data_IF_355310273482
#
_entry.id   IF_355310273482
#
_cell.length_a   1.000
_cell.length_b   1.000
_cell.length_c   1.000
_cell.angle_alpha   90.00
_cell.angle_beta   90.00
_cell.angle_gamma   90.00
#
_symmetry.space_group_name_H-M   'P 1'
#
loop_
_entity.id
_entity.type
_entity.pdbx_description
1 polymer ?
#
# COMPACT_ATOMS: atom_id res chain seq x y z
N UNK A 1 -27.43 -22.25 -27.74
CA UNK A 1 -26.45 -21.97 -26.79
C UNK A 1 -27.70 -21.92 -25.55
N UNK A 2 -27.63 -22.37 -24.20
CA UNK A 2 -28.35 -22.36 -23.46
C UNK A 2 -27.47 -21.27 -22.54
N UNK A 3 -28.79 -20.34 -22.79
CA UNK A 3 -28.38 -19.07 -21.65
C UNK A 3 -28.58 -19.35 -20.91
N UNK A 4 -27.66 -19.48 -19.54
CA UNK A 4 -27.65 -19.71 -18.12
C UNK A 4 -27.64 -18.32 -17.41
N UNK A 5 -29.50 -17.98 -16.97
CA UNK A 5 -29.93 -16.61 -16.32
C UNK A 5 -28.92 -16.83 -14.84
N UNK A 6 -28.44 -16.37 -14.76
CA UNK A 6 -27.88 -16.26 -13.16
C UNK A 6 -28.58 -15.45 -12.32
N UNK A 7 -29.14 -15.51 -11.43
CA UNK A 7 -29.96 -15.46 -9.95
C UNK A 7 -29.18 -13.57 -9.90
N UNK A 8 -29.38 -12.40 -9.69
CA UNK A 8 -29.00 -11.93 -9.03
C UNK A 8 -28.05 -12.12 -8.23
N UNK A 9 -29.12 -13.17 -6.84
CA UNK A 9 -28.45 -13.44 -5.99
C UNK A 9 -26.74 -14.30 -6.52
N UNK A 10 -26.88 -14.73 -7.31
CA UNK A 10 -25.71 -15.61 -7.58
C UNK A 10 -24.50 -14.23 -8.17
N UNK A 11 -24.57 -13.21 -8.06
CA UNK A 11 -24.29 -11.93 -8.37
C UNK A 11 -23.83 -11.14 -6.81
N UNK A 12 -23.84 -11.53 -5.62
CA UNK A 12 -23.74 -11.18 -4.50
C UNK A 12 -22.60 -12.04 -3.99
N UNK A 13 -21.77 -11.43 -2.95
CA UNK A 13 -20.87 -12.28 -1.94
C UNK A 13 -21.86 -13.34 -1.09
N UNK A 14 -21.76 -14.45 -0.71
CA UNK A 14 -22.17 -15.18 0.39
C UNK A 14 -21.91 -14.84 1.85
N UNK A 15 -22.66 -13.69 2.62
CA UNK A 15 -22.53 -13.37 3.84
C UNK A 15 -23.44 -14.34 4.76
N UNK A 16 -24.25 -15.36 4.36
CA UNK A 16 -25.22 -15.78 5.24
C UNK A 16 -24.77 -17.19 5.64
N UNK A 17 -23.35 -17.52 5.10
CA UNK A 17 -22.74 -18.95 5.24
C UNK A 17 -21.70 -18.68 6.34
N UNK A 18 -21.69 -17.39 6.95
CA UNK A 18 -20.23 -16.82 7.88
C UNK A 18 -20.91 -16.54 9.32
N UNK A 19 -22.42 -16.21 9.61
CA UNK A 19 -22.96 -15.24 10.60
C UNK A 19 -22.12 -15.84 12.06
N UNK A 20 -21.98 -16.72 12.29
CA UNK A 20 -21.20 -17.43 13.15
C UNK A 20 -19.58 -16.79 13.33
N UNK A 21 -19.18 -16.83 12.30
CA UNK A 21 -17.57 -15.76 12.05
C UNK A 21 -18.18 -14.26 12.45
N UNK A 22 -19.39 -13.71 11.95
CA UNK A 22 -18.86 -12.05 12.14
C UNK A 22 -19.94 -11.67 13.72
N UNK A 23 -20.28 -12.87 14.48
CA UNK A 23 -20.65 -12.50 15.85
C UNK A 23 -20.15 -12.49 16.84
N UNK A 24 -18.56 -13.28 16.61
CA UNK A 24 -17.80 -13.99 17.05
C UNK A 24 -16.55 -12.74 17.30
N UNK A 25 -16.12 -12.22 18.47
CA UNK A 25 -15.35 -11.11 18.73
C UNK A 25 -14.10 -11.08 18.36
N UNK A 26 -13.44 -10.48 17.44
CA UNK A 26 -12.57 -10.70 16.57
C UNK A 26 -11.08 -9.69 17.09
N UNK A 27 -11.05 -10.48 18.25
CA UNK A 27 -9.91 -9.95 19.20
C UNK A 27 -8.45 -10.43 18.29
N UNK A 28 -7.45 -9.76 18.11
CA UNK A 28 -6.28 -9.41 18.40
C UNK A 28 -5.18 -9.73 19.56
N UNK A 29 -4.33 -10.87 19.79
CA UNK A 29 -3.50 -10.75 20.78
C UNK A 29 -2.22 -9.95 20.35
N UNK A 30 -1.33 -9.85 20.91
CA UNK A 30 0.08 -8.86 20.90
C UNK A 30 1.14 -10.11 20.14
N UNK A 31 0.86 -11.48 20.01
CA UNK A 31 1.64 -12.13 19.50
C UNK A 31 0.65 -12.85 17.83
N UNK A 32 -0.36 -12.41 17.53
CA UNK A 32 -1.07 -12.91 16.43
C UNK A 32 -0.28 -13.23 15.10
N UNK A 33 -0.26 -13.95 14.22
CA UNK A 33 0.61 -13.90 13.14
C UNK A 33 -0.16 -13.66 12.28
N UNK A 34 -1.20 -12.48 12.16
CA UNK A 34 -2.03 -11.69 11.41
C UNK A 34 -0.80 -11.59 10.34
N UNK A 35 0.19 -10.82 10.23
CA UNK A 35 1.10 -10.18 9.25
C UNK A 35 1.55 -11.65 8.53
N UNK A 36 2.26 -12.59 8.86
CA UNK A 36 2.39 -14.16 8.35
C UNK A 36 1.34 -14.44 7.48
N UNK A 37 -0.03 -14.76 8.25
CA UNK A 37 -0.93 -15.35 7.33
C UNK A 37 -1.47 -14.68 6.49
N UNK A 38 -1.20 -13.29 6.43
CA UNK A 38 -2.20 -12.29 5.71
C UNK A 38 -0.67 -11.52 4.02
N UNK A 39 0.27 -11.68 4.58
CA UNK A 39 1.57 -11.82 4.05
C UNK A 39 2.99 -13.02 3.78
N UNK A 40 2.51 -14.20 3.38
CA UNK A 40 3.43 -15.20 3.63
C UNK A 40 4.90 -14.69 2.57
N UNK A 41 4.53 -14.73 1.38
CA UNK A 41 5.55 -13.94 0.87
C UNK A 41 6.45 -13.04 1.16
N UNK A 42 6.24 -12.10 1.68
CA UNK A 42 6.46 -11.01 2.22
C UNK A 42 7.86 -11.52 3.79
N UNK A 43 6.71 -12.03 4.56
CA UNK A 43 7.20 -12.88 5.51
C UNK A 43 8.38 -13.28 5.49
N UNK A 44 8.00 -14.67 4.51
CA UNK A 44 9.84 -14.93 4.01
C UNK A 44 10.42 -14.76 3.70
N UNK A 45 10.38 -13.47 2.73
CA UNK A 45 11.33 -12.31 2.33
C UNK A 45 12.22 -11.96 3.19
N UNK A 46 11.23 -11.31 4.17
CA UNK A 46 11.67 -10.38 5.71
C UNK A 46 13.31 -11.83 6.15
N UNK A 47 12.61 -13.06 6.72
CA UNK A 47 13.53 -14.21 7.24
C UNK A 47 14.50 -14.28 6.41
N UNK A 48 14.90 -14.29 5.04
CA UNK A 48 15.62 -14.72 3.99
C UNK A 48 16.50 -13.41 4.50
N UNK A 49 16.04 -11.91 4.19
CA UNK A 49 16.76 -10.86 4.71
C UNK A 49 17.88 -10.96 5.90
N UNK A 50 16.97 -11.33 6.82
CA UNK A 50 17.83 -11.15 8.33
C UNK A 50 18.48 -12.40 8.78
N UNK A 51 18.39 -13.57 7.85
CA UNK A 51 19.65 -14.53 8.02
C UNK A 51 20.66 -14.16 8.03
N UNK A 52 21.55 -15.17 8.68
CA UNK A 52 22.80 -14.09 9.09
C UNK A 52 23.95 -14.74 7.92
N UNK A 53 23.54 -16.06 6.97
CA UNK A 53 24.05 -15.84 5.77
C UNK A 53 23.31 -15.31 4.57
N UNK A 54 22.82 -14.19 4.50
CA UNK A 54 21.36 -13.47 3.68
C UNK A 54 22.87 -13.34 2.55
N UNK A 55 22.40 -13.46 1.21
CA UNK A 55 23.14 -13.23 0.01
C UNK A 55 23.38 -11.82 0.00
N UNK A 56 22.30 -10.78 0.02
CA UNK A 56 21.93 -9.62 -0.01
C UNK A 56 22.15 -8.61 1.22
N UNK A 57 22.41 -7.43 1.05
CA UNK A 57 22.07 -6.16 2.12
C UNK A 57 20.45 -5.65 1.48
N UNK A 58 20.04 -5.70 0.10
CA UNK A 58 19.13 -5.04 0.04
C UNK A 58 17.70 -6.25 -0.38
N UNK A 59 16.65 -5.21 -0.46
CA UNK A 59 15.19 -6.42 -0.66
C UNK A 59 14.68 -5.20 -1.19
N UNK A 60 14.24 -5.76 -2.23
CA UNK A 60 13.15 -5.21 -2.93
C UNK A 60 11.38 -5.03 -3.00
N UNK A 61 10.72 -4.28 -2.12
CA UNK A 61 9.25 -4.91 -1.82
C UNK A 61 8.46 -3.41 -2.62
N UNK A 62 7.45 -4.63 -3.27
CA UNK A 62 6.27 -3.81 -4.50
C UNK A 62 5.12 -3.44 -3.16
N UNK A 63 5.03 -2.27 -2.78
CA UNK A 63 3.91 -1.77 -2.36
C UNK A 63 3.59 -0.32 -2.58
N UNK A 64 2.35 0.19 -1.90
CA UNK A 64 2.43 1.78 -1.97
C UNK A 64 3.37 2.29 -1.01
N UNK A 65 3.76 3.55 -1.86
CA UNK A 65 4.70 4.19 -1.03
C UNK A 65 4.57 5.58 -0.30
N UNK A 66 3.48 4.78 1.17
CA UNK A 66 2.92 5.22 1.70
C UNK A 66 3.03 4.95 3.66
N UNK A 67 2.91 6.04 3.98
CA UNK A 67 3.82 5.11 5.92
C UNK A 67 3.02 4.02 6.14
N UNK A 68 1.59 3.91 6.27
CA UNK A 68 0.92 2.96 6.71
C UNK A 68 1.56 1.62 6.28
N UNK A 69 1.96 1.40 4.91
CA UNK A 69 2.62 0.04 4.48
C UNK A 69 4.18 0.03 5.25
N UNK A 70 4.86 1.35 4.87
CA UNK A 70 6.12 1.08 5.43
C UNK A 70 6.40 0.85 6.85
N UNK A 71 5.12 1.13 7.86
CA UNK A 71 5.14 0.89 9.51
C UNK A 71 4.78 -0.51 9.21
N UNK A 72 4.01 -1.48 8.50
CA UNK A 72 3.59 -2.46 8.70
C UNK A 72 4.80 -3.39 8.36
N UNK A 73 5.99 -3.44 7.29
CA UNK A 73 6.58 -3.82 7.06
C UNK A 73 7.89 -3.65 8.02
N UNK A 74 7.82 -2.79 8.69
CA UNK A 74 8.73 -1.90 9.66
C UNK A 74 8.12 -3.48 11.14
N UNK A 75 7.40 -3.32 11.18
CA UNK A 75 6.56 -3.53 12.40
C UNK A 75 7.09 -5.45 12.21
N UNK A 76 6.15 -6.18 11.20
CA UNK A 76 7.10 -7.76 10.73
C UNK A 76 8.60 -7.64 10.64
N UNK A 77 9.36 -7.15 9.98
CA UNK A 77 10.57 -6.95 10.04
C UNK A 77 11.08 -6.67 12.20
N UNK A 78 10.61 -6.06 12.95
CA UNK A 78 10.84 -5.73 13.99
C UNK A 78 10.51 -7.08 14.77
N UNK A 79 9.94 -7.53 14.18
CA UNK A 79 9.06 -9.20 15.12
C UNK A 79 10.49 -10.55 14.66
N UNK A 80 10.57 -10.66 13.56
CA UNK A 80 11.67 -11.10 13.11
C UNK A 80 13.36 -11.01 13.52
N UNK A 81 13.69 -9.39 14.36
CA UNK A 81 15.15 -9.54 14.75
C UNK A 81 15.48 -9.89 15.84
N UNK A 82 15.89 -10.90 15.34
CA UNK A 82 16.91 -12.19 16.51
C UNK A 82 17.85 -10.87 17.42
N UNK A 83 18.54 -10.05 16.83
CA UNK A 83 19.88 -8.94 17.31
C UNK A 83 19.24 -8.11 18.12
N UNK A 84 17.85 -7.57 18.06
CA UNK A 84 17.35 -6.36 18.39
C UNK A 84 17.72 -6.12 20.15
N UNK A 85 18.22 -4.66 20.09
CA UNK A 85 18.61 -4.51 21.31
C UNK A 85 19.85 -4.43 21.63
N UNK A 86 21.02 -4.52 20.94
CA UNK A 86 22.56 -4.54 20.80
C UNK A 86 23.01 -3.37 20.49
N UNK A 87 23.58 -2.22 21.24
CA UNK A 87 24.23 -1.22 21.22
C UNK A 87 25.58 -1.26 20.39
N UNK A 88 25.16 -0.93 19.19
CA UNK A 88 26.21 -0.35 18.34
C UNK A 88 26.81 1.20 17.78
N UNK A 89 27.23 1.11 17.49
CA UNK A 89 27.58 2.56 16.78
C UNK A 89 29.01 3.32 17.66
N UNK A 90 28.92 4.83 18.02
CA UNK A 90 30.28 5.01 18.67
C UNK A 90 29.79 6.99 19.10
N UNK A 91 30.81 6.91 20.02
CA UNK A 91 30.96 8.39 20.28
C UNK A 91 31.98 9.12 19.88
N UNK A 92 31.34 10.30 19.06
CA UNK A 92 32.15 11.30 18.47
C UNK A 92 32.50 12.46 19.37
N UNK A 93 33.79 12.70 20.11
CA UNK A 93 34.14 13.69 20.90
C UNK A 93 34.90 14.86 19.93
N UNK A 94 34.24 16.08 20.32
CA UNK A 94 34.71 16.99 19.26
C UNK A 94 35.38 18.09 20.49
N UNK A 95 36.98 18.28 20.22
CA UNK A 95 37.89 19.33 20.83
C UNK A 95 38.22 20.23 20.37
N UNK A 96 37.69 21.49 19.67
CA UNK A 96 37.96 22.46 18.92
C UNK A 96 37.75 21.68 17.46
N UNK A 97 38.93 21.94 16.63
CA UNK A 97 39.05 21.60 15.46
C UNK A 97 39.46 19.51 15.51
N UNK A 98 39.64 19.27 16.31
CA UNK A 98 39.89 17.75 16.36
C UNK A 98 38.55 17.08 16.81
N UNK A 99 38.46 15.80 15.66
CA UNK A 99 37.37 15.00 16.21
C UNK A 99 37.52 13.45 16.13
N UNK A 100 37.70 13.08 17.53
CA UNK A 100 37.71 11.95 17.39
C UNK A 100 36.73 10.90 17.68
N UNK A 101 36.58 9.67 17.24
CA UNK A 101 35.23 8.62 17.22
C UNK A 101 36.27 7.44 18.10
N UNK A 102 35.05 6.87 19.11
CA UNK A 102 35.00 5.92 20.01
C UNK A 102 34.27 4.94 19.94
N UNK A 103 34.54 3.55 20.53
CA UNK A 103 33.21 2.86 19.78
C UNK A 103 32.29 3.05 21.23
N UNK A 104 30.98 3.10 20.87
CA UNK A 104 29.81 3.19 22.10
C UNK A 104 30.01 1.85 23.35
N UNK A 105 29.55 3.01 24.07
CA UNK A 105 29.81 2.56 25.19
C UNK A 105 28.49 2.39 26.13
N UNK A 106 27.94 3.35 25.96
CA UNK A 106 26.26 4.27 26.36
C UNK A 106 25.46 4.33 25.71
N UNK A 107 24.19 4.06 25.90
CA UNK A 107 23.27 4.31 25.01
C UNK A 107 22.89 5.97 24.53
N UNK A 108 23.86 6.65 25.75
CA UNK A 108 23.91 7.57 25.50
C UNK A 108 24.81 8.84 24.47
N UNK A 109 25.54 7.80 23.84
CA UNK A 109 26.82 8.06 23.81
C UNK A 109 25.69 8.65 22.09
N UNK A 110 26.33 9.44 21.46
CA UNK A 110 25.63 11.09 20.96
C UNK A 110 25.48 10.29 19.54
N UNK A 111 26.04 9.07 19.01
CA UNK A 111 25.92 8.47 17.41
C UNK A 111 25.72 6.54 17.87
N UNK A 112 25.41 6.40 19.15
CA UNK A 112 25.43 5.10 19.65
C UNK A 112 23.74 5.01 19.09
N UNK A 113 22.97 3.49 18.78
CA UNK A 113 21.95 2.88 18.80
C UNK A 113 22.03 2.01 19.26
N UNK A 114 20.61 1.64 19.69
CA UNK A 114 20.32 0.08 19.61
C UNK A 114 20.14 -0.38 18.19
N UNK A 115 20.66 -1.53 17.90
CA UNK A 115 20.09 -2.37 16.75
C UNK A 115 18.44 -2.09 16.67
N UNK A 116 17.68 -1.52 15.55
CA UNK A 116 16.32 -1.61 15.54
C UNK A 116 16.21 -1.42 14.02
N UNK A 117 14.86 -1.33 13.33
CA UNK A 117 14.34 -0.72 12.11
C UNK A 117 13.70 0.51 12.09
N UNK A 118 14.01 0.90 11.35
CA UNK A 118 13.79 2.53 11.07
C UNK A 118 13.40 2.89 9.52
N UNK A 119 11.98 3.51 9.94
CA UNK A 119 11.32 3.62 8.08
C UNK A 119 11.24 5.06 7.85
N UNK A 120 11.31 5.34 6.61
CA UNK A 120 11.49 6.64 6.19
C UNK A 120 10.36 6.85 4.73
N UNK A 121 9.40 7.50 4.78
CA UNK A 121 8.44 7.74 3.33
C UNK A 121 9.69 8.90 2.46
N UNK A 122 9.55 9.68 3.17
CA UNK A 122 10.13 11.28 2.75
C UNK A 122 11.07 11.48 3.35
N UNK A 123 12.55 11.56 3.03
CA UNK A 123 13.58 12.13 4.09
C UNK A 123 14.56 13.26 3.01
N UNK A 124 15.20 14.05 3.69
CA UNK A 124 16.23 14.82 3.24
C UNK A 124 17.62 14.36 3.46
N UNK A 125 18.45 14.77 2.73
CA UNK A 125 20.26 14.55 3.00
C UNK A 125 20.37 14.23 4.48
N UNK A 126 19.53 15.67 5.16
CA UNK A 126 20.62 15.52 6.64
C UNK A 126 19.93 15.21 7.21
N UNK A 127 18.71 14.71 6.94
CA UNK A 127 17.68 13.98 8.07
C UNK A 127 18.31 12.30 7.45
N UNK A 128 18.59 11.82 6.65
CA UNK A 128 18.96 10.81 6.33
C UNK A 128 20.26 10.52 6.93
N UNK A 129 21.31 11.16 6.49
CA UNK A 129 22.78 10.92 6.98
C UNK A 129 23.27 11.46 7.99
N UNK A 130 22.53 12.81 8.86
CA UNK A 130 22.56 13.89 9.62
C UNK A 130 23.91 14.48 8.98
N UNK A 131 24.01 15.47 9.63
CA UNK A 131 25.07 16.88 9.18
C UNK A 131 26.00 17.30 10.35
N UNK A 132 26.50 18.20 9.74
CA UNK A 132 28.21 18.53 10.70
C UNK A 132 27.50 20.32 10.29
N UNK A 133 26.65 20.99 11.60
CA UNK A 133 26.88 22.07 12.10
C UNK A 133 28.48 22.96 12.75
N UNK A 134 28.09 23.91 11.92
CA UNK A 134 29.25 24.73 12.72
C UNK A 134 28.50 26.16 12.85
N UNK A 135 28.47 26.65 14.33
CA UNK A 135 28.05 28.04 15.23
C UNK A 135 29.13 28.58 15.67
N UNK A 136 29.49 29.68 15.80
CA UNK A 136 30.37 30.81 16.28
C UNK A 136 31.52 29.98 17.06
N UNK A 137 32.22 29.07 15.79
CA UNK A 137 33.14 28.55 15.68
C UNK A 137 32.71 27.10 16.65
N UNK A 138 31.86 26.90 17.09
CA UNK A 138 31.67 25.32 17.66
C UNK A 138 31.11 24.11 16.89
N UNK A 139 31.78 23.70 16.79
CA UNK A 139 31.08 22.28 15.62
C UNK A 139 30.48 21.35 16.50
N UNK A 140 29.33 20.99 15.98
CA UNK A 140 28.32 19.84 16.54
C UNK A 140 27.83 19.19 15.11
N UNK A 141 27.80 17.61 15.73
CA UNK A 141 27.76 16.22 15.03
C UNK A 141 26.29 15.75 15.09
N UNK A 142 25.31 15.84 14.14
CA UNK A 142 24.37 15.63 14.69
C UNK A 142 23.73 14.07 13.71
N UNK A 143 23.51 12.83 14.28
CA UNK A 143 23.06 11.32 13.75
C UNK A 143 21.78 11.71 12.79
N UNK A 144 21.89 10.97 11.32
CA UNK A 144 20.84 10.61 10.95
C UNK A 144 20.12 9.21 11.14
N UNK A 145 19.00 9.06 9.64
CA UNK A 145 18.24 7.74 9.85
C UNK A 145 19.21 7.10 9.78
N UNK A 146 20.43 6.73 9.09
CA UNK A 146 21.50 5.70 8.68
C UNK A 146 21.87 5.58 10.15
N UNK A 147 22.18 6.05 11.25
CA UNK A 147 22.85 6.05 12.26
C UNK A 147 21.86 5.36 13.47
N UNK A 148 20.67 5.67 12.94
CA UNK A 148 20.00 4.84 14.29
C UNK A 148 19.59 3.46 13.24
N UNK A 149 19.35 3.34 12.24
CA UNK A 149 19.37 2.25 12.24
C UNK A 149 20.91 1.56 11.51
N UNK A 150 21.35 2.17 12.39
CA UNK A 150 23.33 1.05 12.11
C UNK A 150 23.05 -0.55 12.92
N UNK A 151 23.46 -1.20 12.35
CA UNK A 151 23.21 -2.77 12.79
C UNK A 151 21.63 -3.30 12.83
N UNK A 152 20.73 -2.76 12.11
CA UNK A 152 19.51 -3.03 11.79
C UNK A 152 19.07 -2.83 10.19
N UNK A 153 18.06 -2.18 10.34
CA UNK A 153 17.50 -2.50 9.05
C UNK A 153 16.56 -0.94 8.50
N UNK A 154 16.89 -0.15 7.21
CA UNK A 154 16.36 1.15 6.76
C UNK A 154 14.93 0.46 5.97
N UNK A 155 14.66 1.08 6.08
CA UNK A 155 13.13 0.87 5.29
C UNK A 155 12.59 2.00 4.69
N UNK A 156 13.12 2.31 3.02
CA UNK A 156 12.86 4.03 2.18
C UNK A 156 12.04 3.48 1.03
N UNK A 157 11.42 4.77 1.00
CA UNK A 157 10.82 4.60 -0.60
C UNK A 157 11.51 4.66 -1.31
N UNK A 158 11.36 4.36 -2.35
CA UNK A 158 11.99 4.35 -4.03
C UNK A 158 12.06 5.95 -4.42
N UNK A 159 10.41 6.77 -4.63
CA UNK A 159 9.75 8.08 -4.71
C UNK A 159 11.14 8.70 -3.99
N UNK A 160 11.60 9.09 -2.92
CA UNK A 160 12.01 9.46 -2.25
C UNK A 160 14.04 9.51 -2.92
N UNK A 161 14.64 8.43 -3.29
CA UNK A 161 15.41 8.02 -3.48
C UNK A 161 15.87 8.46 -5.37
N UNK A 162 14.56 8.01 -6.27
CA UNK A 162 14.27 8.77 -7.77
C UNK A 162 13.97 9.87 -7.50
N UNK A 163 14.03 11.02 -6.63
CA UNK A 163 13.06 12.24 -6.61
C UNK A 163 14.74 12.50 -6.28
N UNK A 164 15.88 12.02 -5.57
CA UNK A 164 16.93 12.54 -4.60
C UNK A 164 17.83 11.53 -5.36
N UNK A 165 18.69 11.55 -6.48
CA UNK A 165 19.69 10.24 -6.66
C UNK A 165 20.97 10.37 -6.27
N UNK A 166 21.38 11.87 -5.79
CA UNK A 166 22.59 11.57 -4.93
C UNK A 166 22.36 10.94 -3.55
N UNK A 167 21.19 11.06 -2.89
CA UNK A 167 20.85 10.04 -1.56
C UNK A 167 21.07 8.56 -2.04
N UNK A 168 20.41 8.39 -3.33
CA UNK A 168 21.16 6.66 -3.36
C UNK A 168 22.10 6.32 -3.78
N UNK A 169 22.99 7.03 -3.94
CA UNK A 169 24.68 7.00 -4.73
C UNK A 169 25.61 6.91 -3.02
N UNK A 170 25.25 7.64 -2.21
CA UNK A 170 25.36 7.87 -0.63
C UNK A 170 25.05 6.38 0.35
N UNK A 171 23.77 6.42 -0.02
CA UNK A 171 23.35 4.81 0.75
C UNK A 171 23.81 3.51 0.24
N UNK A 172 24.26 3.52 -0.82
CA UNK A 172 24.43 2.25 -1.79
C UNK A 172 26.02 2.19 -1.50
N UNK A 173 26.46 3.33 -1.17
CA UNK A 173 27.95 3.31 -0.68
C UNK A 173 28.30 2.99 1.14
N UNK A 174 27.53 3.62 1.75
CA UNK A 174 27.64 3.26 3.00
C UNK A 174 26.74 1.32 3.20
N UNK A 175 26.23 1.13 2.45
CA UNK A 175 26.17 -0.75 2.65
C UNK A 175 26.46 -1.25 2.03
N UNK A 176 27.75 -0.63 0.89
CA UNK A 176 28.82 -1.84 0.19
C UNK A 176 30.06 -1.79 0.92
N UNK A 177 30.22 -0.84 1.83
CA UNK A 177 31.60 -0.56 2.42
C UNK A 177 31.45 -1.04 3.74
N UNK A 178 30.04 -0.91 4.51
CA UNK A 178 30.00 -1.32 5.66
C UNK A 178 30.54 0.44 6.91
N UNK A 179 30.60 1.15 5.98
CA UNK A 179 31.22 2.21 6.56
C UNK A 179 30.38 3.50 6.37
N UNK A 180 30.20 4.97 7.52
CA UNK A 180 29.62 6.30 6.98
C UNK A 180 31.03 6.87 6.88
N UNK A 181 31.49 7.84 5.69
CA UNK A 181 32.06 8.79 5.44
C UNK A 181 31.92 9.29 5.72
N UNK A 182 31.87 10.84 6.71
CA UNK A 182 31.88 12.69 6.02
C UNK A 182 32.04 12.93 5.11
N UNK A 183 31.14 13.30 4.01
CA UNK A 183 31.41 13.98 3.19
C UNK A 183 30.30 15.41 3.17
N UNK A 184 31.16 16.57 2.47
CA UNK A 184 30.08 17.96 2.02
C UNK A 184 29.13 17.07 0.85
N UNK A 185 28.03 18.31 1.40
CA UNK A 185 26.81 17.92 0.24
C UNK A 185 27.09 18.53 -1.01
N UNK A 186 27.54 19.99 -0.81
CA UNK A 186 28.13 20.65 -1.83
C UNK A 186 29.81 20.76 -1.79
N UNK A 187 30.51 20.41 -3.13
CA UNK A 187 31.63 20.37 -3.39
C UNK A 187 32.38 22.01 -3.21
N UNK A 188 31.82 22.67 -3.24
CA UNK A 188 32.21 23.95 -3.09
C UNK A 188 31.90 24.48 -1.55
N UNK A 189 31.66 23.83 -0.68
CA UNK A 189 31.50 23.70 0.75
C UNK A 189 32.23 22.72 1.30
N UNK A 190 33.80 22.31 1.36
CA UNK A 190 34.19 21.60 1.97
C UNK A 190 33.76 21.32 3.69
N UNK A 191 33.98 20.17 4.37
CA UNK A 191 33.62 20.25 5.75
C UNK A 191 35.42 20.92 6.13
N UNK A 192 34.93 21.80 7.21
CA UNK A 192 35.35 22.72 7.98
C UNK A 192 36.82 21.51 8.90
N UNK A 193 36.43 20.61 9.09
CA UNK A 193 37.73 20.15 9.89
C UNK A 193 37.21 18.74 9.06
N UNK A 194 38.28 17.36 9.73
CA UNK A 194 37.98 16.30 8.89
C UNK A 194 37.34 15.61 10.22
N UNK A 195 36.86 14.65 9.70
CA UNK A 195 35.70 13.68 10.60
C UNK A 195 36.11 12.11 10.26
N UNK A 196 36.77 11.46 11.32
CA UNK A 196 36.74 10.20 11.06
C UNK A 196 35.97 9.90 10.84
N UNK A 197 35.59 8.18 9.77
CA UNK A 197 34.98 7.52 9.69
C UNK A 197 34.26 6.60 10.44
N UNK A 198 32.64 6.23 10.57
CA UNK A 198 31.93 5.14 11.34
C UNK A 198 31.88 4.21 10.96
N UNK A 199 32.11 2.81 11.59
CA UNK A 199 31.79 1.70 11.51
C UNK A 199 30.18 1.31 11.27
N UNK A 200 29.52 1.22 10.27
CA UNK A 200 28.17 1.25 9.84
C UNK A 200 27.67 0.16 8.98
N UNK A 201 27.37 -0.89 9.67
CA UNK A 201 26.27 -1.98 9.00
C UNK A 201 24.79 -1.84 8.80
N UNK A 202 24.38 -2.30 7.82
CA UNK A 202 22.70 -1.93 7.42
C UNK A 202 22.40 -2.46 6.32
N UNK A 203 20.97 -3.05 6.43
CA UNK A 203 20.14 -3.85 5.44
C UNK A 203 18.88 -2.59 5.57
N UNK A 204 18.99 -2.89 3.90
CA UNK A 204 18.10 -1.73 3.43
C UNK A 204 16.97 -2.38 2.32
N UNK A 205 15.69 -2.03 2.93
CA UNK A 205 14.47 -2.46 2.44
C UNK A 205 13.64 -1.53 1.46
N UNK A 206 13.91 -1.41 0.17
CA UNK A 206 13.46 -0.76 -0.67
C UNK A 206 11.79 -0.50 -1.15
N UNK A 207 11.05 0.17 -0.69
CA UNK A 207 9.39 0.14 -0.81
C UNK A 207 9.48 0.37 -2.44
N UNK A 208 8.69 0.27 -3.39
CA UNK A 208 7.84 1.31 -4.71
C UNK A 208 7.16 0.37 -5.12
N UNK A 209 6.23 1.42 -5.62
CA UNK A 209 5.13 0.61 -6.91
C UNK A 209 6.05 0.13 -7.92
N UNK A 210 4.96 0.28 -8.97
CA UNK A 210 5.50 -0.85 -10.00
C UNK A 210 6.05 -0.08 -11.30
N UNK A 211 5.78 1.46 -11.11
CA UNK A 211 6.28 2.14 -12.23
C UNK A 211 7.87 2.52 -11.56
N UNK A 212 8.17 2.69 -10.12
CA UNK A 212 9.54 2.85 -9.03
C UNK A 212 10.00 2.02 -9.36
N UNK A 213 9.67 0.85 -9.17
CA UNK A 213 10.40 -0.01 -9.42
C UNK A 213 11.01 -0.58 -10.72
N UNK A 214 10.73 -0.18 -11.61
CA UNK A 214 10.90 -0.40 -13.16
C UNK A 214 11.85 0.64 -13.35
N UNK A 215 11.73 1.79 -12.85
CA UNK A 215 12.44 3.12 -12.85
C UNK A 215 14.04 2.35 -12.72
N UNK A 216 13.85 1.77 -11.08
CA UNK A 216 15.07 1.44 -10.56
C UNK A 216 15.97 0.74 -11.07
N UNK A 217 14.76 -0.53 -11.58
CA UNK A 217 15.47 -1.72 -11.74
C UNK A 217 16.58 -1.45 -13.40
N UNK A 218 15.72 -0.41 -14.27
CA UNK A 218 17.01 -0.09 -15.26
C UNK A 218 17.96 0.80 -15.12
N UNK A 219 17.96 1.71 -14.13
CA UNK A 219 19.12 2.22 -13.30
C UNK A 219 19.59 1.30 -12.65
N UNK A 220 19.41 0.40 -11.71
CA UNK A 220 19.98 -0.84 -11.05
C UNK A 220 20.43 -2.20 -11.47
N UNK A 221 20.45 -2.36 -12.48
CA UNK A 221 20.24 -4.26 -12.68
C UNK A 221 20.71 -5.14 -12.00
N UNK A 222 21.83 -4.79 -11.69
CA UNK A 222 22.93 -5.81 -11.47
C UNK A 222 22.20 -5.92 -9.86
N UNK A 223 22.03 -4.59 -8.87
CA UNK A 223 21.39 -4.78 -7.89
C UNK A 223 20.24 -5.58 -7.65
N UNK A 224 19.09 -4.96 -8.94
CA UNK A 224 17.96 -5.77 -8.72
C UNK A 224 17.76 -7.29 -8.91
N UNK A 225 19.12 -7.55 -9.80
CA UNK A 225 19.19 -9.39 -9.97
C UNK A 225 19.70 -9.92 -8.68
N UNK A 226 20.55 -9.43 -7.39
CA UNK A 226 20.92 -9.46 -6.54
C UNK A 226 19.95 -9.36 -5.02
N UNK A 227 18.64 -8.61 -5.57
CA UNK A 227 18.14 -8.13 -4.04
C UNK A 227 16.96 -9.42 -3.79
N UNK A 228 16.54 -9.64 -3.02
CA UNK A 228 15.36 -10.09 -2.15
C UNK A 228 14.59 -8.96 -2.47
N UNK A 229 13.57 -10.04 -3.80
CA UNK A 229 12.31 -9.60 -4.28
C UNK A 229 10.89 -10.05 -3.58
N UNK A 230 9.97 -9.56 -2.81
CA UNK A 230 8.73 -9.84 -2.81
C UNK A 230 7.63 -8.43 -2.98
N UNK A 231 6.04 -8.92 -2.88
CA UNK A 231 5.23 -7.77 -3.02
C UNK A 231 4.25 -8.24 -1.62
N UNK A 232 3.60 -6.99 -1.08
CA UNK A 232 2.76 -6.54 -0.58
C UNK A 232 1.59 -7.20 -1.29
N UNK A 233 0.37 -7.90 -0.71
CA UNK A 233 -0.21 -8.85 -1.45
C UNK A 233 -1.44 -7.98 -1.32
N UNK A 234 -1.99 -7.03 -2.09
CA UNK A 234 -3.01 -6.68 -2.13
C UNK A 234 -4.59 -6.78 -1.99
N UNK A 235 -4.56 -8.47 -1.76
CA UNK A 235 -6.36 -9.01 -2.03
C UNK A 235 -5.81 -10.43 -1.15
N UNK A 236 -6.98 -10.92 -0.79
CA UNK A 236 -6.99 -12.42 -0.07
C UNK A 236 -8.49 -13.07 -0.81
N UNK A 237 -7.88 -14.32 -0.96
CA UNK A 237 -9.22 -15.06 -1.55
C UNK A 237 -9.75 -15.59 -0.58
N UNK A 238 -11.22 -15.64 -0.77
CA UNK A 238 -11.95 -16.74 0.46
C UNK A 238 -11.94 -18.11 -0.30
N UNK A 239 -11.20 -18.96 0.43
CA UNK A 239 -11.27 -20.84 0.12
C UNK A 239 -11.85 -21.01 1.08
N UNK A 240 -12.36 -20.79 2.15
CA UNK A 240 -12.88 -21.46 3.58
C UNK A 240 -13.73 -20.00 4.57
N UNK A 241 -13.83 -20.77 5.61
CA UNK A 241 -14.31 -19.80 6.78
C UNK A 241 -13.18 -19.15 7.96
N UNK A 242 -11.72 -19.65 7.41
CA UNK A 242 -11.21 -19.66 8.03
C UNK A 242 -10.16 -17.66 7.07
N UNK A 243 -10.46 -17.93 6.30
CA UNK A 243 -9.74 -16.84 5.03
C UNK A 243 -10.92 -15.82 5.25
N UNK A 244 -12.11 -15.48 5.60
CA UNK A 244 -12.93 -14.92 6.02
C UNK A 244 -12.71 -14.31 7.60
N UNK A 245 -12.54 -15.13 8.44
CA UNK A 245 -12.19 -15.06 9.66
C UNK A 245 -10.65 -14.35 9.58
N UNK A 246 -9.82 -14.21 9.04
CA UNK A 246 -8.22 -13.83 9.04
C UNK A 246 -8.76 -12.20 8.27
N UNK A 247 -9.80 -12.40 7.20
CA UNK A 247 -9.89 -11.00 6.99
C UNK A 247 -10.54 -9.96 7.59
N UNK A 248 -11.40 -10.49 8.73
CA UNK A 248 -12.02 -10.01 9.50
C UNK A 248 -10.74 -9.51 10.75
N UNK A 249 -10.30 -10.39 10.83
CA UNK A 249 -9.07 -9.87 12.23
C UNK A 249 -7.99 -8.87 11.31
N UNK A 250 -7.77 -8.93 9.93
CA UNK A 250 -7.07 -7.79 9.60
C UNK A 250 -7.78 -6.47 9.19
N UNK A 251 -8.79 -6.34 9.22
CA UNK A 251 -9.54 -5.09 9.05
C UNK A 251 -9.62 -4.49 10.76
N UNK A 252 -10.12 -5.56 11.83
CA UNK A 252 -10.43 -5.23 13.15
C UNK A 252 -8.74 -4.73 13.80
N UNK A 253 -7.90 -5.07 13.26
CA UNK A 253 -6.25 -4.99 13.50
C UNK A 253 -5.72 -3.00 12.97
N UNK A 254 -6.11 -3.37 11.76
CA UNK A 254 -5.92 -2.03 10.99
C UNK A 254 -6.49 -0.60 11.55
N UNK A 255 -8.15 -1.04 11.92
CA UNK A 255 -8.77 -0.34 12.43
C UNK A 255 -8.37 -0.07 13.85
N UNK A 256 -7.74 -0.47 15.04
CA UNK A 256 -7.55 -0.43 16.00
C UNK A 256 -6.36 0.24 16.15
N UNK A 257 -5.35 -0.36 14.92
CA UNK A 257 -3.94 0.24 15.19
C UNK A 257 -3.80 1.83 14.93
N UNK A 258 -4.90 1.96 14.23
CA UNK A 258 -5.24 3.65 13.78
C UNK A 258 -6.28 4.52 14.45
N UNK A 259 -6.77 3.64 15.80
CA UNK A 259 -7.78 4.21 16.80
C UNK A 259 -8.91 4.64 16.02
N UNK A 260 -9.61 3.82 15.22
CA UNK A 260 -10.59 3.93 14.68
C UNK A 260 -11.63 2.73 15.01
N UNK A 261 -13.11 3.19 14.83
CA UNK A 261 -13.75 2.29 15.12
C UNK A 261 -13.88 0.86 14.27
N UNK A 262 -13.86 -0.43 15.14
CA UNK A 262 -14.13 -1.99 13.92
C UNK A 262 -15.27 -1.81 13.60
N UNK A 263 -15.56 -3.09 12.82
CA UNK A 263 -16.94 -3.28 12.07
C UNK A 263 -17.50 -4.08 13.62
N UNK A 264 -18.79 -3.82 13.74
CA UNK A 264 -20.16 -4.63 14.42
C UNK A 264 -20.25 -5.49 13.43
N UNK A 265 -21.05 -6.58 14.30
CA UNK A 265 -21.38 -7.99 14.08
C UNK A 265 -22.23 -7.81 12.80
N UNK A 266 -23.13 -6.67 12.62
CA UNK A 266 -24.34 -6.45 11.45
C UNK A 266 -23.11 -5.73 10.78
N UNK A 267 -22.04 -5.35 10.81
CA UNK A 267 -21.65 -4.71 9.84
C UNK A 267 -21.28 -5.39 9.05
N UNK A 268 -20.22 -6.58 8.68
CA UNK A 268 -19.55 -7.50 7.87
C UNK A 268 -20.41 -7.31 6.58
N UNK A 269 -21.25 -7.84 6.95
CA UNK A 269 -22.30 -8.52 5.62
C UNK A 269 -22.40 -6.90 4.54
N UNK A 270 -22.31 -5.96 4.94
CA UNK A 270 -22.08 -4.66 4.77
C UNK A 270 -20.71 -4.18 3.57
N UNK A 271 -19.61 -4.69 4.50
CA UNK A 271 -18.72 -4.39 4.26
C UNK A 271 -17.46 -5.38 3.75
N UNK A 272 -18.29 -6.71 3.70
CA UNK A 272 -18.05 -7.28 2.51
C UNK A 272 -18.06 -7.54 1.23
N UNK A 273 -19.66 -6.75 1.19
CA UNK A 273 -20.37 -6.62 -0.31
C UNK A 273 -19.15 -5.20 -0.75
N UNK A 274 -18.92 -3.80 -0.37
CA UNK A 274 -18.60 -2.99 -0.43
C UNK A 274 -16.88 -3.28 -1.27
N UNK A 275 -16.23 -4.36 -0.40
CA UNK A 275 -15.18 -5.47 -1.05
C UNK A 275 -15.33 -5.80 -2.05
N UNK A 276 -15.88 -7.02 -2.11
CA UNK A 276 -16.39 -7.59 -3.42
C UNK A 276 -16.48 -6.36 -4.52
N UNK A 277 -17.15 -5.59 -4.39
CA UNK A 277 -17.37 -4.08 -5.46
C UNK A 277 -16.13 -3.40 -5.93
N UNK A 278 -15.42 -3.11 -5.42
CA UNK A 278 -13.76 -2.61 -5.05
C UNK A 278 -12.98 -3.66 -5.47
N UNK A 279 -13.16 -5.06 -5.33
CA UNK A 279 -12.38 -5.89 -6.03
C UNK A 279 -12.74 -6.39 -7.96
N UNK A 280 -13.90 -6.12 -7.74
CA UNK A 280 -14.85 -6.41 -8.82
C UNK A 280 -15.22 -8.37 -9.10
N UNK A 281 -14.68 -8.75 -7.44
CA UNK A 281 -14.86 -10.04 -7.48
C UNK A 281 -15.53 -10.52 -6.42
N UNK A 282 -16.44 -11.76 -5.89
CA UNK A 282 -17.09 -11.93 -5.27
C UNK A 282 -16.26 -12.85 -4.08
N UNK A 283 -15.12 -13.21 -4.32
CA UNK A 283 -14.59 -14.53 -3.62
C UNK A 283 -12.96 -14.10 -3.23
N UNK A 284 -13.11 -12.29 -3.27
CA UNK A 284 -12.12 -11.64 -3.31
C UNK A 284 -11.86 -10.52 -2.33
N UNK A 285 -10.85 -10.46 -1.14
CA UNK A 285 -11.37 -9.27 -0.06
C UNK A 285 -10.06 -8.48 -0.66
N UNK A 286 -10.03 -7.05 -0.01
CA UNK A 286 -9.26 -6.48 -0.10
C UNK A 286 -8.13 -6.28 1.05
N UNK A 287 -6.63 -6.41 0.72
CA UNK A 287 -5.62 -6.43 2.00
C UNK A 287 -5.54 -4.98 2.28
N UNK A 288 -5.62 -4.06 1.38
CA UNK A 288 -4.90 -2.66 1.02
C UNK A 288 -5.78 -1.76 2.29
N UNK A 289 -4.60 -1.48 3.52
CA UNK A 289 -4.63 -0.60 4.93
C UNK A 289 -5.00 0.38 4.17
N UNK A 290 -5.31 1.15 3.31
CA UNK A 290 -5.64 2.28 2.70
C UNK A 290 -7.42 2.22 2.55
N UNK A 291 -7.53 1.25 1.57
CA UNK A 291 -8.99 0.90 1.41
C UNK A 291 -9.98 0.55 2.78
N UNK A 292 -9.25 -0.08 3.93
CA UNK A 292 -9.79 -0.71 4.96
C UNK A 292 -9.89 1.12 5.76
N UNK A 293 -8.81 1.81 6.13
CA UNK A 293 -8.96 2.91 7.23
C UNK A 293 -10.29 3.99 6.32
N UNK A 294 -10.32 4.17 4.73
CA UNK A 294 -10.90 4.81 4.09
C UNK A 294 -12.40 4.22 4.78
N UNK A 295 -12.76 3.38 5.06
CA UNK A 295 -14.43 2.76 5.05
C UNK A 295 -14.29 3.12 6.89
N UNK A 296 -13.49 3.02 7.29
CA UNK A 296 -13.45 3.14 9.54
C UNK A 296 -13.55 4.93 9.47
N UNK A 297 -12.49 5.64 9.09
CA UNK A 297 -12.48 6.96 9.16
C UNK A 297 -13.30 7.79 8.72
N UNK A 298 -14.59 7.44 7.59
CA UNK A 298 -15.26 8.16 6.88
C UNK A 298 -16.72 8.01 8.07
N UNK A 299 -16.15 6.42 8.55
CA UNK A 299 -18.00 6.12 9.26
C UNK A 299 -17.76 7.04 11.04
N UNK A 300 -16.41 6.71 11.22
CA UNK A 300 -15.78 7.75 12.42
C UNK A 300 -17.08 8.32 13.14
N UNK A 301 -16.98 9.65 11.91
CA UNK A 301 -18.27 11.09 12.06
C UNK A 301 -19.62 10.35 12.79
N UNK A 302 -19.83 9.30 12.57
CA UNK A 302 -21.18 8.95 13.12
C UNK A 302 -21.16 8.22 13.88
N UNK A 303 -20.11 7.64 14.60
CA UNK A 303 -19.81 6.60 16.22
C UNK A 303 -19.40 7.23 17.37
N UNK A 304 -20.15 7.32 17.92
CA UNK A 304 -19.68 7.61 19.68
C UNK A 304 -19.05 6.77 20.38
N UNK A 305 -18.41 5.48 19.92
CA UNK A 305 -17.34 4.73 20.67
C UNK A 305 -16.92 3.56 19.34
N UNK A 306 -15.91 2.85 20.04
CA UNK A 306 -14.81 1.93 19.28
C UNK A 306 -15.65 1.05 18.15
N UNK A 307 -16.66 0.95 17.92
CA UNK A 307 -17.51 0.19 16.93
C UNK A 307 -18.69 0.58 16.60
N UNK A 308 -18.81 0.24 15.15
CA UNK A 308 -20.03 0.72 13.96
C UNK A 308 -20.74 -0.10 13.66
N UNK A 309 -22.28 0.11 13.56
CA UNK A 309 -22.95 -0.99 13.02
C UNK A 309 -23.22 -0.70 11.48
N UNK A 310 -23.99 -1.90 10.78
CA UNK A 310 -23.98 -1.96 9.57
C UNK A 310 -25.15 -0.66 8.76
N UNK A 311 -26.09 -0.21 9.88
CA UNK A 311 -26.83 0.69 9.67
C UNK A 311 -26.12 2.33 9.54
N UNK A 312 -24.74 2.31 10.12
CA UNK A 312 -24.50 4.08 9.78
C UNK A 312 -23.00 3.36 9.07
N UNK A 313 -22.43 2.19 8.21
CA UNK A 313 -22.06 2.24 7.32
C UNK A 313 -22.84 2.02 5.95
N UNK A 314 -23.77 1.54 6.30
CA UNK A 314 -24.89 1.97 4.88
C UNK A 314 -24.70 3.27 4.92
N UNK A 315 -25.21 4.08 5.82
CA UNK A 315 -25.58 5.91 5.92
C UNK A 315 -24.00 6.71 5.26
N UNK A 316 -22.91 5.92 5.74
CA UNK A 316 -22.40 6.38 4.99
C UNK A 316 -21.45 6.19 3.77
N UNK A 317 -22.01 4.89 3.21
CA UNK A 317 -21.96 4.69 1.57
C UNK A 317 -22.65 5.45 0.72
N UNK A 318 -24.00 5.45 1.17
CA UNK A 318 -24.78 6.58 0.73
C UNK A 318 -24.41 8.02 0.27
N UNK A 319 -24.23 8.61 1.50
CA UNK A 319 -23.24 10.02 1.72
C UNK A 319 -22.21 10.09 0.50
N UNK A 320 -21.20 9.38 0.48
CA UNK A 320 -20.21 8.72 -0.40
C UNK A 320 -20.38 9.09 -1.87
N UNK A 321 -21.75 8.01 -1.92
CA UNK A 321 -22.50 7.93 -3.11
C UNK A 321 -23.06 9.42 -4.24
N UNK A 322 -23.48 9.96 -2.73
CA UNK A 322 -24.18 11.51 -3.10
C UNK A 322 -23.24 12.63 -2.98
N UNK A 323 -21.55 12.52 -2.40
CA UNK A 323 -21.05 13.34 -2.35
C UNK A 323 -20.12 13.22 -3.88
N UNK A 324 -19.92 11.91 -4.58
CA UNK A 324 -19.47 11.79 -5.65
C UNK A 324 -20.18 11.91 -6.97
N UNK A 325 -21.53 11.80 -7.03
CA UNK A 325 -22.47 11.59 -7.76
C UNK A 325 -22.82 11.97 -8.74
N UNK A 326 -22.00 13.32 -8.74
CA UNK A 326 -22.83 14.66 -9.66
C UNK A 326 -23.03 14.47 -11.21
N UNK A 327 -21.54 13.70 -11.51
CA UNK A 327 -21.66 13.63 -12.85
C UNK A 327 -22.34 12.59 -13.55
N UNK A 328 -22.65 11.84 -12.25
CA UNK A 328 -23.93 10.45 -13.00
C UNK A 328 -25.53 11.16 -12.87
N UNK A 329 -25.96 11.82 -11.99
CA UNK A 329 -27.08 12.62 -11.66
C UNK A 329 -26.98 13.99 -12.62
N UNK A 330 -26.04 14.18 -13.25
CA UNK A 330 -26.16 15.11 -14.73
C UNK A 330 -26.00 14.58 -15.96
N UNK A 331 -25.71 12.97 -15.90
CA UNK A 331 -26.14 12.48 -17.37
C UNK A 331 -27.56 11.91 -17.19
N UNK A 332 -27.82 11.66 -15.72
CA UNK A 332 -29.24 10.68 -16.10
C UNK A 332 -29.97 12.13 -16.04
N UNK A 333 -30.25 13.25 -15.87
CA UNK A 333 -30.78 14.60 -15.91
C UNK A 333 -30.66 15.07 -17.45
N UNK A 334 -29.65 14.47 -18.21
CA UNK A 334 -29.82 14.82 -19.62
C UNK A 334 -30.36 13.70 -20.73
N UNK A 335 -30.27 12.52 -19.76
CA UNK A 335 -31.55 11.09 -20.33
C UNK A 335 -32.62 11.39 -20.24
N UNK A 336 -32.96 12.06 -19.15
CA UNK A 336 -34.65 12.54 -19.02
C UNK A 336 -35.21 13.34 -19.28
N UNK A 337 -34.09 14.39 -20.21
CA UNK A 337 -34.63 15.66 -20.65
C UNK A 337 -34.62 15.27 -22.39
N UNK A 338 -34.38 14.05 -23.11
CA UNK A 338 -34.13 13.69 -24.17
C UNK A 338 -32.87 13.93 -24.74
N UNK A 339 -32.49 14.77 -24.06
CA UNK A 339 -30.34 15.24 -24.64
C UNK A 339 -29.42 14.20 -25.12
N UNK A 340 -30.11 12.78 -24.38
CA UNK A 340 -29.30 11.93 -25.12
C UNK A 340 -30.41 10.24 -24.86
N UNK A 341 -30.61 10.42 -25.94
CA UNK A 341 -31.99 9.24 -26.43
C UNK A 341 -31.64 7.97 -26.00
N UNK A 342 -31.80 7.25 -25.11
CA UNK A 342 -31.93 6.17 -24.72
C UNK A 342 -33.63 5.20 -25.06
N UNK A 343 -33.30 4.47 -25.85
CA UNK A 343 -34.69 3.74 -25.50
C UNK A 343 -35.06 2.14 -24.97
N UNK A 344 -35.53 2.43 -24.08
CA UNK A 344 -35.48 1.26 -22.89
C UNK A 344 -37.17 0.36 -22.93
N UNK A 345 -37.55 0.43 -24.05
CA UNK A 345 -38.98 0.10 -24.34
C UNK A 345 -38.80 -0.13 -25.94
N UNK A 346 -39.93 -1.48 -26.21
CA UNK A 346 -40.33 -1.26 -27.77
C UNK A 346 -38.80 -2.58 -28.49
N UNK A 347 -38.85 -2.43 -29.96
CA UNK A 347 -38.16 -3.36 -30.24
C UNK A 347 -37.75 -2.65 -31.66
N UNK A 348 -36.18 -2.63 -31.89
CA UNK A 348 -36.28 -2.31 -33.17
C UNK A 348 -34.95 -3.26 -33.92
N UNK A 349 -34.96 -3.01 -35.36
CA UNK A 349 -33.95 -4.01 -35.76
C UNK A 349 -32.29 -2.80 -36.16
N UNK A 350 -31.65 -3.79 -35.40
CA UNK A 350 -29.79 -2.95 -35.53
C UNK A 350 -29.75 -2.07 -34.89
N UNK A 351 -30.66 -1.99 -33.63
CA UNK A 351 -30.24 -1.11 -32.33
C UNK A 351 -30.14 -2.41 -31.23
N UNK A 352 -28.86 -1.76 -30.77
CA UNK A 352 -28.58 -2.57 -28.93
C UNK A 352 -28.29 -1.63 -28.11
N UNK A 353 -28.35 -1.05 -26.60
CA UNK A 353 -28.19 -0.60 -26.09
C UNK A 353 -26.85 -1.03 -25.19
N UNK A 354 -25.58 -0.30 -25.82
CA UNK A 354 -24.68 -0.98 -25.40
C UNK A 354 -24.40 -0.65 -23.33
N UNK A 355 -23.37 -0.94 -23.16
CA UNK A 355 -23.10 -0.71 -21.43
C UNK A 355 -21.50 0.00 -21.43
N UNK A 356 -21.06 0.22 -21.02
CA UNK A 356 -20.00 1.58 -20.62
C UNK A 356 -19.77 2.19 -19.73
N UNK A 357 -18.55 1.95 -18.93
CA UNK A 357 -18.15 2.30 -18.16
C UNK A 357 -16.93 3.58 -17.95
N UNK A 358 -17.30 4.74 -17.56
CA UNK A 358 -16.41 5.94 -17.87
C UNK A 358 -15.70 5.79 -16.57
N UNK A 359 -14.27 5.90 -16.78
CA UNK A 359 -13.24 5.65 -15.67
C UNK A 359 -12.62 7.23 -15.84
N UNK A 360 -13.06 8.04 -14.44
CA UNK A 360 -12.32 9.29 -14.31
C UNK A 360 -10.84 9.15 -13.13
N UNK A 361 -10.27 9.20 -13.75
CA UNK A 361 -8.62 9.25 -13.87
C UNK A 361 -8.66 10.23 -11.96
N UNK A 362 -9.53 10.98 -11.72
CA UNK A 362 -9.25 11.96 -10.46
C UNK A 362 -10.36 11.10 -9.23
N UNK A 363 -10.49 9.91 -9.11
CA UNK A 363 -10.94 9.57 -8.03
C UNK A 363 -10.89 7.81 -8.14
N UNK A 364 -9.57 7.01 -7.18
CA UNK A 364 -9.19 5.70 -7.81
C UNK A 364 -10.15 5.14 -6.70
N UNK A 365 -11.59 4.32 -6.72
CA UNK A 365 -11.89 3.43 -6.27
C UNK A 365 -13.75 2.85 -6.26
N UNK A 366 -14.10 4.64 -7.12
CA UNK A 366 -16.17 4.46 -6.69
C UNK A 366 -16.11 4.55 -8.16
N UNK A 367 -15.79 5.42 -9.16
CA UNK A 367 -16.24 5.31 -10.46
C UNK A 367 -16.22 4.33 -11.46
N UNK A 368 -15.71 2.89 -11.16
CA UNK A 368 -16.13 1.99 -11.57
C UNK A 368 -17.82 1.10 -11.45
N UNK A 369 -18.44 1.74 -11.18
CA UNK A 369 -19.94 0.95 -11.22
C UNK A 369 -20.65 2.43 -11.71
N UNK A 370 -20.41 3.48 -11.95
CA UNK A 370 -21.21 4.73 -11.92
C UNK A 370 -21.69 5.07 -13.14
N UNK A 371 -21.18 4.40 -13.91
CA UNK A 371 -21.69 4.75 -15.31
C UNK A 371 -22.14 3.57 -16.09
N UNK A 372 -23.82 2.90 -16.40
CA UNK A 372 -23.77 2.13 -17.15
C UNK A 372 -24.97 3.30 -17.95
N UNK A 373 -24.28 3.54 -19.33
CA UNK A 373 -25.30 4.13 -20.60
C UNK A 373 -24.41 5.47 -20.59
N UNK A 374 -23.23 5.27 -21.30
CA UNK A 374 -22.83 5.97 -22.55
C UNK A 374 -23.21 5.32 -23.51
N UNK A 375 -24.40 5.75 -24.32
CA UNK A 375 -25.29 4.58 -25.23
C UNK A 375 -24.38 5.39 -26.20
N UNK A 376 -23.49 4.47 -26.62
CA UNK A 376 -22.70 4.70 -27.95
C UNK A 376 -24.03 4.19 -29.10
N UNK A 377 -24.42 4.75 -29.55
CA UNK A 377 -25.73 3.94 -30.74
C UNK A 377 -24.38 3.68 -31.95
N UNK A 378 -23.58 2.48 -31.99
CA UNK A 378 -23.05 2.06 -33.07
C UNK A 378 -24.48 1.86 -33.92
N UNK A 379 -24.20 2.76 -35.16
CA UNK A 379 -24.73 2.43 -36.40
C UNK A 379 -24.02 1.30 -36.65
N UNK A 380 -24.94 -0.06 -36.72
CA UNK A 380 -24.01 -0.95 -37.41
C UNK A 380 -23.92 -0.45 -39.23
N UNK A 381 -22.57 -0.37 -39.13
CA UNK A 381 -22.26 -0.54 -40.66
C UNK A 381 -22.92 -1.34 -41.71
N UNK A 382 -23.85 -1.26 -42.43
CA UNK A 382 -24.48 -1.48 -43.35
C UNK A 382 -23.63 -1.38 -44.48
N UNK A 383 -22.32 -2.30 -44.84
CA UNK A 383 -21.42 -2.45 -46.31
C UNK A 383 -20.83 -3.52 -46.48
N UNK A 384 -22.22 -4.85 -46.80
CA UNK A 384 -21.26 -5.67 -47.68
C UNK A 384 -22.98 -6.76 -47.72
N UNK A 385 -22.62 -7.24 -49.03
CA UNK A 385 -24.03 -8.69 -49.20
C UNK A 385 -23.16 -9.49 -49.80
N UNK A 386 -22.76 -10.23 -47.99
CA UNK A 386 -22.25 -11.80 -48.12
C UNK A 386 -22.79 -11.94 -47.12
N UNK A 387 -23.35 -13.48 -47.32
CA UNK A 387 -23.47 -14.30 -46.55
C UNK A 387 -22.66 -14.93 -46.00
N UNK A 388 -22.66 -14.68 -44.17
CA UNK A 388 -21.88 -15.30 -43.12
C UNK A 388 -21.37 -14.88 -42.05
N UNK A 389 -21.75 -13.75 -41.53
CA UNK A 389 -21.86 -13.11 -40.21
C UNK A 389 -23.15 -13.50 -39.38
N UNK A 390 -23.81 -14.90 -39.20
CA UNK A 390 -24.58 -15.33 -38.50
C UNK A 390 -24.35 -15.82 -37.26
N UNK A 391 -22.39 -15.73 -36.75
CA UNK A 391 -22.24 -17.02 -35.93
C UNK A 391 -21.68 -16.16 -34.86
N UNK A 392 -21.54 -14.96 -34.66
CA UNK A 392 -20.81 -14.12 -33.03
C UNK A 392 -21.74 -13.57 -32.26
N UNK A 393 -22.52 -13.23 -32.71
CA UNK A 393 -23.59 -12.75 -32.00
C UNK A 393 -24.81 -13.33 -30.86
N UNK A 394 -25.05 -14.36 -30.88
CA UNK A 394 -25.64 -15.51 -30.28
C UNK A 394 -25.31 -15.60 -28.88
N UNK A 395 -24.63 -15.09 -28.19
CA UNK A 395 -24.07 -15.09 -26.73
C UNK A 395 -24.68 -13.78 -25.48
N UNK A 396 -25.30 -12.77 -26.23
CA UNK A 396 -26.16 -11.98 -25.61
C UNK A 396 -26.84 -10.98 -26.38
N UNK A 397 -28.17 -12.23 -25.77
CA UNK A 397 -29.20 -11.73 -25.84
C UNK A 397 -30.16 -12.46 -25.38
N UNK A 398 -31.31 -11.50 -24.00
CA UNK A 398 -32.51 -12.15 -23.89
C UNK A 398 -33.01 -12.12 -22.81
N UNK A 399 -33.36 -10.90 -22.11
CA UNK A 399 -34.18 -11.00 -21.23
C UNK A 399 -35.27 -9.90 -21.24
N UNK A 400 -36.45 -10.55 -21.23
CA UNK A 400 -37.64 -10.09 -20.86
C UNK A 400 -38.10 -11.43 -20.41
N UNK A 401 -39.24 -11.17 -19.36
CA UNK A 401 -40.01 -11.79 -18.02
C UNK A 401 -38.93 -11.51 -16.78
#
# INVERSE_FOLDING_TARGET
MTITKLAWRDLVPDTDSYQEIFAQPHLIDENDPLFSDTQPRLQFALEQLLHTRASSSFMLAKAPEESEYLNLIADAARTLQSDAGQLVGGHYEVSGHTIRLRHAVSADDNFATLTQVVAADWVEAEQLFGCLRQFNGDITLQPGLVHQANGGILIISLRTLLAQPLLWMRLKNIVNRERFDWVAFDESRPLPVSVPSMPLKLKVILVGERESLADFQEMEPELSEQAIYSEFEDTLQIVDAESVSQWCRWVTFTARHNHLPAPGADAWPVLIREAARYTGEQETLPLSPQWILRQCQEVASLCDGDTFSGEQLNLMLQQREWREGFLAERMQDEILQEQILIETEGERIGQINALSVIEFRVIHALLANLLALAALCILAMVNSPTSNAKRSLAAISMRKG
#
